data_IF_650273564134
#
_entry.id   IF_650273564134
#
_cell.length_a   1.000
_cell.length_b   1.000
_cell.length_c   1.000
_cell.angle_alpha   90.00
_cell.angle_beta   90.00
_cell.angle_gamma   90.00
#
_symmetry.space_group_name_H-M   'P 1'
#
loop_
_entity.id
_entity.type
_entity.pdbx_description
1 polymer ?
#
# COMPACT_ATOMS: atom_id res chain seq x y z
N UNK A 1 -3.27 50.43 -11.35
CA UNK A 1 -2.43 50.32 -12.24
C UNK A 1 -2.68 48.84 -12.68
N UNK A 2 -2.90 48.17 -11.63
CA UNK A 2 -3.57 45.99 -11.95
C UNK A 2 -5.06 46.53 -12.15
N UNK A 3 -5.54 47.45 -11.74
CA UNK A 3 -7.02 47.16 -12.40
C UNK A 3 -7.54 47.43 -13.46
N UNK A 4 -6.84 47.96 -14.46
CA UNK A 4 -6.85 48.49 -15.75
C UNK A 4 -6.09 47.38 -17.28
N UNK A 5 -6.13 46.13 -16.16
CA UNK A 5 -5.75 45.18 -17.02
C UNK A 5 -6.84 43.71 -17.09
N UNK A 6 -7.14 43.56 -18.00
CA UNK A 6 -8.08 42.08 -18.27
C UNK A 6 -7.64 40.97 -17.68
N UNK A 7 -8.22 40.11 -17.16
CA UNK A 7 -7.56 38.84 -16.70
C UNK A 7 -7.54 37.61 -18.11
N UNK A 8 -6.54 37.18 -18.88
CA UNK A 8 -6.62 36.70 -19.66
C UNK A 8 -7.52 35.67 -20.09
N UNK A 9 -7.81 35.00 -20.75
CA UNK A 9 -8.62 33.61 -20.75
C UNK A 9 -7.90 32.65 -20.63
N UNK A 10 -8.60 31.44 -19.70
CA UNK A 10 -8.00 30.13 -19.70
C UNK A 10 -7.34 29.24 -20.90
N UNK A 11 -6.28 28.71 -20.77
CA UNK A 11 -5.25 27.78 -22.05
C UNK A 11 -4.88 26.59 -21.59
N UNK A 12 -5.72 25.54 -22.28
CA UNK A 12 -4.92 24.14 -22.40
C UNK A 12 -3.49 23.70 -22.64
N UNK A 13 -3.02 23.95 -21.63
CA UNK A 13 -1.20 23.27 -22.68
C UNK A 13 -1.06 22.01 -21.97
N UNK A 14 -0.50 21.54 -22.99
CA UNK A 14 0.49 20.00 -22.70
C UNK A 14 1.29 20.23 -20.95
N UNK A 15 1.09 19.09 -20.11
CA UNK A 15 2.02 19.41 -19.24
C UNK A 15 3.22 19.53 -19.16
N UNK A 16 4.51 19.11 -20.05
CA UNK A 16 5.47 19.60 -20.17
C UNK A 16 5.76 20.50 -20.38
N UNK A 17 4.57 21.70 -20.98
CA UNK A 17 5.04 23.07 -20.99
C UNK A 17 4.23 24.33 -20.29
N UNK A 18 3.45 23.49 -19.19
CA UNK A 18 2.47 24.66 -18.25
C UNK A 18 3.94 24.15 -17.04
N UNK A 19 4.74 24.24 -17.02
CA UNK A 19 5.62 24.66 -16.13
C UNK A 19 6.07 26.26 -15.88
N UNK A 20 5.72 27.24 -14.80
CA UNK A 20 5.53 28.44 -14.52
C UNK A 20 4.32 28.63 -15.01
N UNK A 21 3.34 28.23 -15.62
CA UNK A 21 2.27 28.66 -15.50
C UNK A 21 1.84 28.85 -14.07
N UNK A 22 -0.01 29.77 -14.04
CA UNK A 22 -0.65 29.63 -12.99
C UNK A 22 -1.74 28.76 -13.41
N UNK A 23 -2.48 28.00 -12.33
CA UNK A 23 -3.90 27.41 -12.57
C UNK A 23 -4.94 28.22 -12.55
N UNK A 24 -5.51 27.81 -13.42
CA UNK A 24 -6.92 28.75 -13.79
C UNK A 24 -8.17 27.99 -13.50
N UNK A 25 -8.03 27.02 -12.70
CA UNK A 25 -8.83 26.30 -11.51
C UNK A 25 -8.33 25.33 -10.46
N UNK A 26 -9.35 24.87 -9.54
CA UNK A 26 -8.41 24.26 -8.97
C UNK A 26 -8.40 22.94 -9.55
N UNK A 27 -6.96 22.01 -9.30
CA UNK A 27 -7.00 20.66 -9.73
C UNK A 27 -7.34 19.36 -8.62
N UNK A 28 -8.41 18.86 -9.11
CA UNK A 28 -9.21 17.97 -8.09
C UNK A 28 -8.88 16.23 -8.51
N UNK A 29 -8.09 15.18 -8.01
CA UNK A 29 -8.11 14.08 -8.08
C UNK A 29 -9.18 13.65 -8.84
N UNK A 30 -9.26 12.49 -9.76
CA UNK A 30 -10.32 11.69 -10.49
C UNK A 30 -10.22 10.67 -9.24
N UNK A 31 -9.26 10.10 -8.83
CA UNK A 31 -8.78 8.91 -8.31
C UNK A 31 -8.46 8.92 -7.13
N UNK A 32 -8.37 7.84 -6.26
CA UNK A 32 -7.24 7.49 -4.84
C UNK A 32 -5.85 7.01 -5.43
N UNK A 33 -5.41 7.68 -4.51
CA UNK A 33 -3.59 7.15 -4.61
C UNK A 33 -3.27 6.88 -3.11
N UNK A 34 -2.75 5.43 -2.85
CA UNK A 34 -3.08 4.17 -3.64
C UNK A 34 -4.35 3.80 -4.45
N UNK A 35 -5.18 3.18 -5.39
CA UNK A 35 -6.24 2.84 -5.88
C UNK A 35 -6.76 1.95 -4.99
N UNK A 36 -5.75 1.07 -4.02
CA UNK A 36 -5.88 -0.12 -3.31
C UNK A 36 -5.38 0.06 -1.70
N UNK A 37 -5.72 -0.73 -0.44
CA UNK A 37 -4.97 -1.16 0.56
C UNK A 37 -3.61 -2.03 -0.46
N UNK A 38 -2.15 -1.39 0.08
CA UNK A 38 -1.10 -1.69 0.30
C UNK A 38 -0.25 -1.93 1.38
N UNK A 39 0.60 -3.19 1.39
CA UNK A 39 1.58 -3.44 2.18
C UNK A 39 2.91 -2.33 2.09
N UNK A 40 3.15 -1.24 3.24
CA UNK A 40 4.17 -0.28 3.33
C UNK A 40 5.37 -0.84 3.35
N UNK A 41 5.68 -1.84 3.97
CA UNK A 41 6.44 -2.81 4.16
C UNK A 41 6.65 -3.84 3.79
N UNK A 42 8.29 -4.90 3.73
CA UNK A 42 8.35 -6.09 3.31
C UNK A 42 8.58 -6.62 4.58
N UNK A 43 7.30 -7.85 4.81
CA UNK A 43 6.66 -8.79 5.74
C UNK A 43 5.59 -9.68 5.65
N UNK A 44 4.73 -10.04 6.49
CA UNK A 44 3.60 -10.69 6.56
C UNK A 44 2.65 -9.38 6.54
N UNK A 45 1.27 -10.38 5.78
CA UNK A 45 0.37 -9.58 5.71
C UNK A 45 -0.61 -10.83 6.90
N UNK A 46 -0.87 -10.31 7.80
CA UNK A 46 -1.52 -11.13 9.10
C UNK A 46 -3.09 -10.23 9.43
N UNK A 47 -3.89 -11.02 10.34
CA UNK A 47 -4.53 -10.49 11.51
C UNK A 47 -4.03 -10.02 12.30
N UNK A 48 -4.12 -8.82 12.63
CA UNK A 48 -4.26 -7.45 14.04
C UNK A 48 -4.52 -8.79 15.13
N UNK A 49 -5.72 -8.92 15.17
CA UNK A 49 -6.22 -10.04 16.28
C UNK A 49 -5.51 -10.87 16.85
N UNK A 50 -4.40 -11.83 15.74
CA UNK A 50 -3.80 -13.03 15.90
C UNK A 50 -2.29 -12.55 16.47
N UNK A 51 -2.03 -11.20 16.34
CA UNK A 51 -0.98 -10.72 16.64
C UNK A 51 -1.10 -10.16 17.98
N UNK A 52 -1.98 -9.78 18.51
CA UNK A 52 -1.99 -9.18 19.73
C UNK A 52 -1.39 -9.86 21.12
N UNK A 53 -1.39 -11.55 20.83
CA UNK A 53 -0.89 -12.33 21.52
C UNK A 53 0.71 -12.63 21.85
N UNK A 54 1.04 -11.70 20.24
CA UNK A 54 2.57 -12.20 20.07
C UNK A 54 3.37 -12.15 21.69
N UNK A 55 4.77 -12.83 21.53
CA UNK A 55 5.34 -13.80 20.73
C UNK A 55 4.31 -15.29 20.06
N UNK A 56 4.14 -15.38 18.94
CA UNK A 56 3.52 -16.34 18.52
C UNK A 56 4.07 -16.90 17.15
N UNK A 57 3.53 -17.98 16.52
CA UNK A 57 3.70 -18.60 15.24
C UNK A 57 2.54 -18.70 14.39
N UNK A 58 2.55 -18.36 13.19
CA UNK A 58 1.50 -18.05 12.28
C UNK A 58 2.00 -19.28 11.34
N UNK A 59 0.72 -19.64 10.55
CA UNK A 59 1.53 -20.42 8.87
C UNK A 59 1.30 -19.91 7.68
N UNK A 60 2.67 -20.17 7.20
CA UNK A 60 2.44 -19.26 5.99
C UNK A 60 1.93 -19.86 4.87
N UNK A 61 0.91 -19.25 4.33
CA UNK A 61 -0.07 -19.64 3.40
C UNK A 61 0.20 -19.18 2.19
N UNK A 62 0.78 -18.38 1.50
CA UNK A 62 1.14 -17.60 0.28
C UNK A 62 2.24 -16.44 0.80
N UNK A 63 3.24 -16.33 -0.59
CA UNK A 63 3.86 -15.41 -0.83
C UNK A 63 3.72 -14.52 -1.91
N UNK A 64 3.63 -13.05 -1.72
CA UNK A 64 2.54 -12.65 -2.83
C UNK A 64 4.33 -11.37 -2.92
N UNK A 65 4.78 -11.09 -4.74
CA UNK A 65 5.65 -10.12 -4.73
C UNK A 65 5.04 -8.72 -5.37
N UNK A 66 5.74 -7.76 -5.51
CA UNK A 66 5.54 -6.20 -5.82
C UNK A 66 4.20 -6.39 -7.55
N UNK A 67 3.30 -5.74 -7.15
CA UNK A 67 2.63 -5.89 -8.27
C UNK A 67 1.46 -7.23 -8.69
N UNK A 68 2.15 -7.81 -8.10
CA UNK A 68 0.79 -9.54 -7.84
C UNK A 68 -0.05 -9.37 -6.80
N UNK A 69 -0.98 -10.13 -6.35
CA UNK A 69 -2.05 -10.15 -5.36
C UNK A 69 -2.09 -11.53 -5.42
N UNK A 70 -2.22 -12.07 -4.25
CA UNK A 70 -2.84 -13.26 -3.59
C UNK A 70 -4.13 -13.53 -3.93
N UNK A 71 -4.60 -14.92 -4.05
CA UNK A 71 -6.07 -15.18 -4.39
C UNK A 71 -6.51 -15.86 -2.98
N UNK A 72 -5.62 -16.19 -2.08
CA UNK A 72 -6.34 -16.79 -0.81
C UNK A 72 -6.41 -15.48 0.41
N UNK A 73 -6.83 -15.89 1.22
CA UNK A 73 -7.84 -15.13 2.71
C UNK A 73 -6.82 -15.26 3.60
N UNK A 74 -6.31 -14.86 3.96
CA UNK A 74 -5.30 -15.13 5.59
C UNK A 74 -6.67 -15.14 6.52
N UNK A 75 -6.60 -16.28 6.77
CA UNK A 75 -7.62 -17.20 8.22
C UNK A 75 -6.95 -16.93 9.64
N UNK A 76 -7.45 -17.53 10.11
CA UNK A 76 -6.81 -17.16 12.01
C UNK A 76 -5.57 -18.27 12.10
N UNK A 77 -4.55 -17.31 12.72
CA UNK A 77 -3.23 -18.28 12.90
C UNK A 77 -2.57 -18.33 11.35
N UNK A 78 -2.84 -17.47 10.21
CA UNK A 78 -1.95 -17.98 8.95
C UNK A 78 -1.84 -16.26 8.91
N UNK A 79 -0.70 -16.56 7.91
CA UNK A 79 -0.01 -15.14 7.58
C UNK A 79 0.42 -15.42 5.28
N UNK A 80 0.26 -14.23 4.92
CA UNK A 80 0.60 -14.50 3.34
C UNK A 80 2.41 -13.30 3.86
N UNK A 81 3.06 -13.83 2.84
CA UNK A 81 4.54 -13.28 2.93
C UNK A 81 3.91 -12.41 1.61
N UNK A 82 4.32 -10.96 2.13
CA UNK A 82 4.23 -10.07 1.44
C UNK A 82 5.54 -8.55 1.27
N UNK A 83 5.66 -8.07 -0.02
CA UNK A 83 6.25 -6.94 -0.46
C UNK A 83 5.91 -5.97 -0.70
N UNK A 84 6.58 -4.98 -1.01
CA UNK A 84 6.05 -3.31 -0.41
C UNK A 84 5.39 -3.38 -2.11
N UNK A 85 4.13 -2.02 -1.63
CA UNK A 85 3.50 -2.10 -2.55
C UNK A 85 2.23 -3.16 -2.99
N UNK A 86 2.47 -4.44 -2.77
CA UNK A 86 1.74 -5.06 -2.93
C UNK A 86 0.26 -5.08 -2.37
N UNK A 87 -0.77 -5.25 -2.91
CA UNK A 87 -1.88 -5.03 -2.72
C UNK A 87 -2.21 -6.12 -1.35
N UNK A 88 -3.15 -5.99 -0.48
CA UNK A 88 -3.54 -6.22 0.82
C UNK A 88 -4.21 -7.76 0.45
N UNK A 89 -3.94 -8.79 0.87
CA UNK A 89 -4.57 -9.95 0.99
C UNK A 89 -6.01 -9.86 1.52
N UNK A 90 -7.06 -10.20 1.13
CA UNK A 90 -7.95 -10.28 1.89
C UNK A 90 -7.89 -11.19 3.00
N UNK A 91 -8.71 -10.91 4.20
CA UNK A 91 -8.97 -11.22 5.50
C UNK A 91 -7.51 -10.47 6.37
N UNK A 92 -6.79 -9.61 5.36
CA UNK A 92 -6.15 -9.73 6.79
C UNK A 92 -6.09 -7.99 6.57
N UNK A 93 -5.53 -7.37 7.71
CA UNK A 93 -5.93 -6.07 8.06
C UNK A 93 -4.23 -5.14 8.67
N UNK A 94 -3.25 -5.88 9.38
CA UNK A 94 -1.95 -5.39 9.42
C UNK A 94 -1.12 -6.10 8.56
N UNK A 95 0.25 -5.59 8.53
CA UNK A 95 1.25 -5.97 8.02
C UNK A 95 2.48 -6.33 9.23
N UNK A 96 3.33 -7.28 9.44
CA UNK A 96 4.48 -7.11 10.27
C UNK A 96 5.67 -7.08 9.33
N UNK A 97 6.93 -6.65 9.97
CA UNK A 97 7.78 -6.00 9.09
C UNK A 97 8.67 -7.51 9.42
N UNK A 98 9.86 -7.64 8.10
CA UNK A 98 10.62 -8.56 8.15
C UNK A 98 11.26 -8.95 9.51
N UNK A 99 11.56 -7.40 10.23
CA UNK A 99 12.93 -7.31 11.01
C UNK A 99 11.71 -7.98 12.01
N UNK A 100 10.56 -7.65 12.53
CA UNK A 100 10.45 -8.38 13.88
C UNK A 100 9.14 -9.54 13.44
N UNK A 101 10.36 -10.29 12.37
CA UNK A 101 9.87 -11.74 12.73
C UNK A 101 10.91 -12.67 12.56
N UNK A 102 11.16 -14.00 12.17
CA UNK A 102 11.94 -14.98 12.08
C UNK A 102 10.88 -16.32 11.67
N UNK A 103 12.06 -16.24 10.39
CA UNK A 103 11.10 -17.30 9.45
C UNK A 103 11.71 -18.78 9.97
N UNK A 104 10.32 -20.02 10.13
CA UNK A 104 10.68 -21.06 10.42
C UNK A 104 10.29 -22.24 9.26
N UNK A 105 11.05 -23.39 9.28
CA UNK A 105 10.39 -24.39 8.65
C UNK A 105 10.47 -24.13 7.09
N UNK A 106 12.17 -23.64 6.84
CA UNK A 106 11.74 -23.46 5.43
C UNK A 106 11.13 -22.19 4.62
N UNK A 107 10.26 -21.79 5.52
CA UNK A 107 9.24 -20.76 5.27
C UNK A 107 7.85 -20.97 5.28
N UNK A 108 7.50 -22.53 5.48
CA UNK A 108 6.10 -22.94 6.01
C UNK A 108 5.38 -21.90 7.20
N UNK A 109 6.27 -21.56 8.09
CA UNK A 109 6.00 -20.48 8.84
C UNK A 109 6.67 -19.60 9.34
N UNK A 110 6.29 -18.46 10.74
CA UNK A 110 6.78 -17.27 10.78
C UNK A 110 6.58 -16.88 12.17
N UNK A 111 7.72 -16.89 12.98
CA UNK A 111 7.35 -16.59 14.61
C UNK A 111 7.32 -15.07 14.53
N UNK A 112 6.62 -14.17 14.82
CA UNK A 112 6.43 -12.62 15.51
C UNK A 112 7.09 -12.68 16.65
N UNK A 113 7.26 -11.85 16.84
CA UNK A 113 8.62 -11.74 17.95
C UNK A 113 7.75 -10.71 19.06
#
# INVERSE_FOLDING_TARGET
>A
MLERVAVLPAERVPLAAAMWSVLAEPIVSAEAVPPFENSAVDGYAVRAADVAAAPLELQVIDEVAAGAASSLTVGAGQAIRIMTGAPMPAGADASVMVEDTERLGDGAAVLVK
#
